data_IF_689031628205
#
_entry.id   IF_689031628205
#
_cell.length_a   1.000
_cell.length_b   1.000
_cell.length_c   1.000
_cell.angle_alpha   90.00
_cell.angle_beta   90.00
_cell.angle_gamma   90.00
#
_symmetry.space_group_name_H-M   'P 1'
#
loop_
_entity.id
_entity.type
_entity.pdbx_description
1 polymer ?
#
# COMPACT_ATOMS: atom_id res chain seq x y z
N UNK A 1 2.73 8.72 -13.39
CA UNK A 1 3.64 7.51 -12.75
C UNK A 1 4.14 6.80 -13.56
N UNK A 2 5.16 6.23 -13.49
CA UNK A 2 6.28 5.67 -14.39
C UNK A 2 5.29 4.81 -14.80
N UNK A 3 5.67 4.27 -15.97
CA UNK A 3 5.07 2.62 -16.71
C UNK A 3 5.62 1.58 -15.97
N UNK A 4 4.42 0.58 -15.46
CA UNK A 4 5.46 -0.47 -15.36
C UNK A 4 6.14 -0.58 -13.90
N UNK A 5 5.84 0.53 -12.84
CA UNK A 5 6.51 0.53 -12.09
C UNK A 5 5.51 0.29 -10.55
N UNK A 6 5.11 -0.87 -10.40
CA UNK A 6 4.24 -1.01 -9.37
C UNK A 6 4.51 -0.82 -7.82
N UNK A 7 5.90 -1.21 -7.90
CA UNK A 7 6.70 -0.87 -6.55
C UNK A 7 6.92 0.83 -6.41
N UNK A 8 6.83 1.91 -7.05
CA UNK A 8 6.70 3.48 -6.72
C UNK A 8 4.87 3.14 -5.78
N UNK A 9 4.19 2.48 -6.05
CA UNK A 9 2.67 2.98 -5.92
C UNK A 9 2.23 2.51 -3.97
N UNK A 10 2.38 3.58 -3.40
CA UNK A 10 2.16 3.45 -2.17
C UNK A 10 0.87 2.77 -1.69
N UNK A 11 -0.40 2.47 -2.36
CA UNK A 11 -1.60 2.53 -2.33
C UNK A 11 -1.83 0.96 -2.60
N UNK A 12 -0.34 0.66 -2.98
CA UNK A 12 -0.88 -1.20 -3.22
C UNK A 12 -0.53 -1.85 -1.64
N UNK A 13 0.42 -1.01 -0.84
CA UNK A 13 0.90 -1.77 0.45
C UNK A 13 -0.70 -1.11 1.73
N UNK A 14 -1.47 -0.06 1.39
CA UNK A 14 -2.66 0.29 2.13
C UNK A 14 -3.49 -1.43 1.59
N UNK A 15 -3.93 -1.64 -0.24
CA UNK A 15 -4.66 -2.40 -0.70
C UNK A 15 -4.07 -3.80 0.40
N UNK A 16 -3.07 -4.16 0.41
CA UNK A 16 -2.52 -5.31 1.03
C UNK A 16 -3.01 -5.42 2.39
N UNK A 17 -2.75 -3.99 3.15
CA UNK A 17 -2.96 -4.46 4.19
C UNK A 17 -4.67 -4.71 4.41
N UNK A 18 -5.84 -3.98 4.09
CA UNK A 18 -6.89 -4.21 3.87
C UNK A 18 -7.13 -5.44 3.79
N UNK A 19 -6.73 -6.33 2.25
CA UNK A 19 -7.42 -7.39 2.35
C UNK A 19 -7.16 -8.49 3.21
N UNK A 20 -5.82 -8.06 3.68
CA UNK A 20 -5.41 -8.68 5.36
C UNK A 20 -6.16 -9.13 6.22
N UNK A 21 -6.68 -7.55 6.51
CA UNK A 21 -7.82 -7.47 7.30
C UNK A 21 -8.94 -7.84 7.22
N UNK A 22 -9.37 -7.76 6.37
CA UNK A 22 -11.00 -8.52 5.62
C UNK A 22 -10.80 -9.91 5.63
N UNK A 23 -9.63 -10.57 5.04
CA UNK A 23 -9.25 -11.96 5.33
C UNK A 23 -9.69 -12.62 6.31
N UNK A 24 -8.90 -11.91 7.60
CA UNK A 24 -9.02 -12.33 9.01
C UNK A 24 -10.59 -12.10 9.40
N UNK A 25 -11.13 -10.62 9.78
CA UNK A 25 -12.37 -10.62 10.12
C UNK A 25 -13.63 -11.72 9.26
N UNK A 26 -13.42 -11.71 7.74
CA UNK A 26 -14.38 -12.76 6.93
C UNK A 26 -16.16 -11.69 7.21
N UNK A 27 -15.85 -10.45 6.60
CA UNK A 27 -16.85 -9.87 6.76
C UNK A 27 -18.10 -10.25 5.42
N UNK A 28 -19.47 -10.08 5.79
CA UNK A 28 -20.24 -10.81 4.95
C UNK A 28 -20.87 -9.75 3.99
N UNK A 29 -20.45 -8.43 4.61
CA UNK A 29 -21.66 -7.43 3.90
C UNK A 29 -20.78 -6.54 3.32
N UNK A 30 -21.20 -5.39 2.52
CA UNK A 30 -20.42 -4.53 1.94
C UNK A 30 -20.44 -3.14 3.06
N UNK A 31 -20.42 -3.45 4.21
CA UNK A 31 -21.11 -2.34 4.99
C UNK A 31 -20.01 -2.19 6.03
N UNK A 32 -19.70 -4.15 6.30
CA UNK A 32 -18.74 -4.47 7.38
C UNK A 32 -17.31 -3.77 6.73
N UNK A 33 -16.77 -4.38 4.87
CA UNK A 33 -15.98 -4.02 4.53
C UNK A 33 -15.55 -2.46 4.66
N UNK A 34 -16.42 -1.80 4.91
CA UNK A 34 -16.64 -0.27 4.51
C UNK A 34 -16.03 0.18 5.96
N UNK A 35 -16.51 -0.80 6.92
CA UNK A 35 -15.58 0.20 8.11
C UNK A 35 -14.16 -0.22 8.40
N UNK A 36 -14.03 -1.53 8.06
CA UNK A 36 -12.62 -1.97 7.36
C UNK A 36 -12.04 -1.05 7.10
N UNK A 37 -12.13 -0.42 5.69
CA UNK A 37 -11.79 0.84 5.49
C UNK A 37 -11.49 1.76 6.15
N UNK A 38 -12.84 2.42 6.81
CA UNK A 38 -12.65 3.48 7.57
C UNK A 38 -11.52 3.11 8.92
N UNK A 39 -11.64 1.83 9.47
CA UNK A 39 -10.87 1.86 10.26
C UNK A 39 -9.67 2.01 10.03
N UNK A 40 -8.87 2.02 8.77
CA UNK A 40 -7.47 2.38 8.71
C UNK A 40 -7.08 3.27 9.21
N UNK A 41 -6.09 3.05 9.83
CA UNK A 41 -4.83 3.99 11.12
C UNK A 41 -4.16 5.16 10.10
N UNK A 42 -4.57 6.26 9.63
CA UNK A 42 -3.73 7.56 8.73
C UNK A 42 -3.00 7.25 9.51
N UNK A 43 -2.39 7.41 11.01
CA UNK A 43 -0.72 7.26 10.73
C UNK A 43 0.16 6.28 10.03
N UNK A 44 -0.48 5.34 10.03
CA UNK A 44 0.06 3.81 9.16
C UNK A 44 -0.10 4.44 7.68
N UNK A 45 -1.46 5.19 6.94
CA UNK A 45 -1.34 5.39 5.82
C UNK A 45 -0.06 6.32 5.45
N UNK A 46 0.13 7.30 6.57
CA UNK A 46 1.41 8.38 6.44
C UNK A 46 2.52 7.91 6.57
N UNK A 47 2.68 6.94 6.68
CA UNK A 47 4.15 6.45 7.19
C UNK A 47 4.66 5.19 5.94
N UNK A 48 3.34 4.79 5.30
CA UNK A 48 3.73 4.28 3.97
C UNK A 48 3.99 5.53 2.81
N UNK A 49 3.20 6.31 2.91
CA UNK A 49 3.36 7.95 1.71
C UNK A 49 5.07 8.23 2.50
N UNK A 50 5.06 8.55 3.35
CA UNK A 50 6.69 9.03 3.62
C UNK A 50 7.93 7.97 3.42
N UNK A 51 7.21 6.76 3.00
CA UNK A 51 8.39 5.92 2.09
C UNK A 51 8.90 6.18 0.56
N UNK A 52 8.22 6.70 0.65
CA UNK A 52 7.94 7.38 -1.27
C UNK A 52 9.39 7.61 -1.51
N UNK A 53 10.26 8.35 -0.82
CA UNK A 53 12.09 8.96 -0.85
C UNK A 53 12.69 7.75 -1.36
N UNK A 54 12.41 7.10 -0.34
CA UNK A 54 13.39 5.72 -0.05
C UNK A 54 12.95 4.73 -0.87
N UNK A 55 12.01 4.74 -2.19
CA UNK A 55 11.89 3.66 -3.28
C UNK A 55 12.38 4.51 -4.18
N UNK A 56 12.03 5.80 -4.52
CA UNK A 56 12.52 6.45 -5.59
C UNK A 56 14.02 6.42 -5.46
N UNK A 57 14.48 6.54 -4.50
CA UNK A 57 16.13 6.18 -4.56
C UNK A 57 16.82 4.85 -4.81
N UNK A 58 15.90 3.80 -3.97
CA UNK A 58 16.33 2.20 -4.90
C UNK A 58 15.96 1.65 -6.10
N UNK A 59 14.91 2.76 -6.70
CA UNK A 59 14.73 3.07 -8.36
C UNK A 59 15.91 3.24 -8.83
N UNK A 60 16.50 4.16 -8.29
CA UNK A 60 17.63 5.23 -8.88
C UNK A 60 18.93 4.30 -8.68
N UNK A 61 19.27 3.50 -7.64
CA UNK A 61 20.03 2.59 -7.36
C UNK A 61 20.03 1.11 -8.27
N UNK A 62 18.72 1.24 -8.73
CA UNK A 62 18.42 0.06 -9.53
C UNK A 62 18.93 -0.05 -11.20
N UNK A 63 18.86 1.58 -11.28
CA UNK A 63 19.31 2.45 -12.55
C UNK A 63 17.70 2.19 -13.73
N UNK A 64 16.36 2.15 -12.95
CA UNK A 64 15.14 2.37 -13.40
C UNK A 64 14.27 1.05 -12.94
N UNK A 65 15.20 -0.36 -13.25
CA UNK A 65 14.97 -1.56 -12.64
C UNK A 65 14.23 -1.92 -11.12
N UNK A 66 13.63 -3.15 -11.38
CA UNK A 66 12.51 -3.18 -10.09
C UNK A 66 13.00 -3.23 -9.04
N UNK A 67 12.22 -2.88 -7.90
CA UNK A 67 13.15 -2.72 -6.46
C UNK A 67 11.79 -3.71 -5.51
N UNK A 68 12.48 -3.92 -4.28
CA UNK A 68 11.44 -4.92 -3.03
C UNK A 68 10.13 -4.08 -2.70
N UNK A 69 9.78 -2.77 -3.57
CA UNK A 69 8.85 -2.13 -2.72
C UNK A 69 7.43 -2.61 -3.55
#
# INVERSE_FOLDING_TARGET
FPANSPDLNPIKNIWKKLKDTVYCRQPRTLQEIRQEWDALDLSEISRICRTMRARCEAVIAAAGGPTKW
#
